data_IF_492902838741
#
_entry.id   IF_492902838741
#
_cell.length_a   1.000
_cell.length_b   1.000
_cell.length_c   1.000
_cell.angle_alpha   90.00
_cell.angle_beta   90.00
_cell.angle_gamma   90.00
#
_symmetry.space_group_name_H-M   'P 1'
#
loop_
_entity.id
_entity.type
_entity.pdbx_description
1 polymer ?
#
# COMPACT_ATOMS: atom_id res chain seq x y z
N UNK A 1 27.54 -11.84 15.34
CA UNK A 1 26.19 -11.35 14.68
C UNK A 1 25.98 -11.87 12.72
N UNK A 2 25.41 -12.12 12.75
CA UNK A 2 25.25 -12.84 10.86
C UNK A 2 24.75 -11.28 9.96
N UNK A 3 26.24 -10.65 9.52
CA UNK A 3 25.38 -9.75 9.02
C UNK A 3 24.86 -10.25 7.44
N UNK A 4 23.74 -10.13 7.97
CA UNK A 4 22.39 -10.41 6.69
C UNK A 4 22.04 -9.30 5.13
N UNK A 5 23.13 -9.10 4.43
CA UNK A 5 23.20 -8.51 2.81
C UNK A 5 21.86 -8.49 2.73
N UNK A 6 21.34 -7.31 3.25
CA UNK A 6 19.85 -7.44 2.64
C UNK A 6 19.94 -6.89 1.19
N UNK A 7 20.44 -7.84 0.11
CA UNK A 7 20.46 -7.14 -1.25
C UNK A 7 20.82 -6.11 -1.80
N UNK A 8 21.83 -6.40 -3.01
CA UNK A 8 22.32 -5.10 -3.72
C UNK A 8 21.20 -4.44 -4.52
N UNK A 9 19.66 -4.81 -4.15
CA UNK A 9 18.84 -4.23 -5.35
C UNK A 9 18.33 -2.84 -4.71
N UNK A 10 17.54 -2.28 -5.65
CA UNK A 10 17.56 -0.36 -5.15
C UNK A 10 16.43 -0.42 -4.41
N UNK A 11 15.78 -1.42 -3.41
CA UNK A 11 14.29 -1.49 -2.08
C UNK A 11 15.64 -1.71 -1.19
N UNK A 12 16.50 -2.21 -1.41
CA UNK A 12 17.52 -2.41 0.13
C UNK A 12 17.46 -1.57 1.04
N UNK A 13 17.86 -0.35 1.18
CA UNK A 13 17.79 0.85 1.62
C UNK A 13 16.77 0.92 2.39
N UNK A 14 15.37 0.62 1.52
CA UNK A 14 14.37 1.08 2.33
C UNK A 14 14.01 -0.10 2.89
N UNK A 15 14.11 -0.98 2.92
CA UNK A 15 13.61 -2.28 3.57
C UNK A 15 14.38 -2.43 4.69
N UNK A 16 15.76 -2.00 4.71
CA UNK A 16 16.74 -1.96 6.01
C UNK A 16 15.89 -1.01 7.15
N UNK A 17 15.64 -0.06 6.60
CA UNK A 17 14.35 1.03 7.59
C UNK A 17 13.59 0.69 7.95
N UNK A 18 12.44 -0.30 7.19
CA UNK A 18 11.43 -0.80 7.58
C UNK A 18 11.62 -1.79 8.34
N UNK A 19 13.08 -3.02 8.04
CA UNK A 19 13.00 -3.59 9.23
C UNK A 19 13.23 -3.06 10.81
N UNK A 20 14.20 -2.46 10.40
CA UNK A 20 14.68 -1.69 12.02
C UNK A 20 13.65 -0.67 12.67
N UNK A 21 12.51 -0.59 12.19
CA UNK A 21 11.50 0.09 12.88
C UNK A 21 10.59 -1.18 13.28
N UNK A 22 10.17 -2.48 12.60
CA UNK A 22 10.04 -3.15 13.16
C UNK A 22 10.14 -3.60 14.20
N UNK A 23 11.60 -4.11 14.20
CA UNK A 23 12.23 -4.88 15.58
C UNK A 23 12.12 -3.27 16.92
N UNK A 24 11.54 -2.41 16.93
CA UNK A 24 11.05 -1.88 17.94
C UNK A 24 9.50 -2.08 18.28
N UNK A 25 8.80 -3.29 17.79
CA UNK A 25 7.36 -3.47 18.12
C UNK A 25 7.64 -4.88 18.40
N UNK A 26 6.37 -4.92 18.82
CA UNK A 26 6.34 -6.92 19.32
C UNK A 26 5.47 -7.27 18.44
N UNK A 27 6.04 -7.82 16.82
CA UNK A 27 4.77 -8.11 15.81
C UNK A 27 4.91 -9.80 16.23
N UNK A 28 3.59 -9.96 15.61
CA UNK A 28 3.11 -11.44 16.14
C UNK A 28 3.09 -11.92 14.65
N UNK A 29 3.15 -11.24 13.59
CA UNK A 29 3.17 -12.18 12.19
C UNK A 29 3.46 -10.84 11.54
N UNK A 30 4.40 -10.90 10.17
CA UNK A 30 4.67 -10.44 9.16
C UNK A 30 4.47 -11.14 7.85
N UNK A 31 4.29 -10.32 6.59
CA UNK A 31 3.69 -10.70 5.47
C UNK A 31 4.86 -9.72 4.76
N UNK A 32 5.47 -10.08 3.68
CA UNK A 32 6.14 -9.91 2.40
C UNK A 32 5.42 -9.72 1.15
N UNK A 33 5.75 -8.82 0.62
CA UNK A 33 4.74 -8.81 -0.66
C UNK A 33 5.40 -8.29 -1.96
N UNK A 34 6.02 -8.98 -2.94
CA UNK A 34 6.83 -8.37 -4.10
C UNK A 34 5.83 -8.36 -5.69
N UNK A 35 6.21 -7.81 -6.43
CA UNK A 35 5.92 -7.79 -7.92
C UNK A 35 7.16 -7.80 -8.77
N UNK A 36 7.07 -9.21 -9.17
CA UNK A 36 8.28 -9.37 -10.02
C UNK A 36 7.95 -8.08 -11.40
N UNK A 37 8.86 -7.77 -11.88
CA UNK A 37 8.86 -6.21 -12.92
C UNK A 37 8.54 -7.36 -14.24
N UNK A 38 9.16 -8.56 -14.46
CA UNK A 38 9.38 -8.80 -15.45
C UNK A 38 8.00 -9.80 -16.03
N UNK A 39 7.84 -10.89 -14.67
CA UNK A 39 6.28 -11.97 -15.01
C UNK A 39 5.39 -11.17 -14.38
N UNK A 40 5.13 -10.02 -13.82
CA UNK A 40 4.06 -9.81 -13.15
C UNK A 40 3.22 -10.47 -11.80
N UNK A 41 4.08 -11.37 -12.08
CA UNK A 41 3.82 -12.46 -10.91
C UNK A 41 3.55 -11.58 -9.30
N UNK A 42 2.81 -12.44 -8.62
CA UNK A 42 2.89 -11.65 -6.91
C UNK A 42 3.89 -12.53 -6.14
N UNK A 43 4.58 -12.11 -5.26
CA UNK A 43 5.21 -13.55 -4.86
C UNK A 43 5.15 -12.92 -3.52
N UNK A 44 4.65 -13.87 -2.27
CA UNK A 44 4.28 -13.65 -1.15
C UNK A 44 5.19 -14.08 -0.23
N UNK A 45 5.90 -13.69 1.29
CA UNK A 45 5.96 -14.16 2.31
C UNK A 45 5.43 -14.22 3.35
N UNK A 46 4.85 -15.19 3.99
CA UNK A 46 4.37 -15.23 4.83
C UNK A 46 4.91 -15.50 6.30
N UNK A 47 4.85 -15.18 7.66
CA UNK A 47 5.51 -15.30 8.79
C UNK A 47 4.63 -15.76 9.98
N UNK A 48 4.07 -17.05 10.27
CA UNK A 48 3.40 -17.00 11.26
C UNK A 48 1.84 -16.54 11.25
N UNK A 49 1.51 -16.20 9.67
CA UNK A 49 -0.05 -15.61 9.20
C UNK A 49 -1.25 -17.01 9.51
N UNK A 50 -2.05 -16.73 10.13
CA UNK A 50 -3.32 -17.84 9.91
C UNK A 50 -4.08 -17.12 8.58
N UNK A 51 -5.26 -17.59 8.47
CA UNK A 51 -5.87 -17.67 7.36
C UNK A 51 -6.30 -16.19 7.74
N UNK A 52 -7.15 -15.55 8.72
CA UNK A 52 -7.86 -15.16 9.32
C UNK A 52 -6.45 -13.60 9.10
N UNK A 53 -5.13 -13.69 9.76
CA UNK A 53 -4.04 -12.66 9.73
C UNK A 53 -3.97 -12.54 7.91
N UNK A 54 -3.85 -13.07 7.24
CA UNK A 54 -3.78 -12.70 5.57
C UNK A 54 -5.21 -12.19 5.33
N UNK A 55 -6.32 -12.57 5.57
CA UNK A 55 -7.80 -11.38 5.39
C UNK A 55 -7.40 -9.95 5.64
N UNK A 56 -7.36 -9.89 6.81
CA UNK A 56 -6.88 -8.59 7.78
C UNK A 56 -6.11 -7.91 6.87
N UNK A 57 -4.81 -8.28 6.81
CA UNK A 57 -3.62 -7.82 5.53
C UNK A 57 -4.23 -7.34 4.55
N UNK A 58 -4.95 -8.01 3.64
CA UNK A 58 -5.31 -7.69 2.20
C UNK A 58 -6.47 -6.83 2.54
N UNK A 59 -7.15 -7.13 3.68
CA UNK A 59 -7.95 -5.31 3.47
C UNK A 59 -7.77 -4.51 4.12
N UNK A 60 -6.45 -4.33 5.03
CA UNK A 60 -5.71 -3.24 4.81
C UNK A 60 -5.28 -2.50 3.48
N UNK A 61 -4.56 -3.46 2.78
CA UNK A 61 -4.06 -3.38 1.61
C UNK A 61 -5.01 -2.54 0.59
N UNK A 62 -5.81 -3.63 0.39
CA UNK A 62 -7.63 -3.11 -0.09
C UNK A 62 -8.09 -1.59 0.18
N UNK A 63 -8.02 -1.30 1.52
CA UNK A 63 -8.36 0.22 1.71
C UNK A 63 -7.30 1.02 1.67
N UNK A 64 -5.74 0.77 1.63
CA UNK A 64 -5.24 1.59 1.04
C UNK A 64 -5.18 2.15 -0.32
N UNK A 65 -5.11 1.38 -0.96
CA UNK A 65 -5.77 1.28 -2.94
C UNK A 65 -7.02 1.80 -2.95
N UNK A 66 -7.91 2.09 -2.23
CA UNK A 66 -8.95 2.76 -1.99
C UNK A 66 -8.47 4.22 -1.95
N UNK A 67 -8.09 4.23 -0.67
CA UNK A 67 -7.40 6.11 -0.40
C UNK A 67 -7.26 6.81 -1.63
N UNK A 68 -5.85 5.91 -2.17
CA UNK A 68 -4.97 6.90 -2.99
C UNK A 68 -5.71 6.83 -4.26
N UNK A 69 -6.88 5.65 -4.77
CA UNK A 69 -7.82 6.17 -5.91
C UNK A 69 -8.52 7.35 -5.67
N UNK A 70 -9.11 7.57 -4.65
CA UNK A 70 -9.99 9.07 -4.02
C UNK A 70 -9.44 9.97 -3.84
N UNK A 71 -7.77 10.06 -3.70
CA UNK A 71 -6.95 11.28 -3.94
C UNK A 71 -6.23 11.87 -5.04
N UNK A 72 -6.30 10.53 -6.18
CA UNK A 72 -6.09 10.31 -6.86
C UNK A 72 -7.18 11.47 -8.56
N UNK A 73 -8.80 10.83 -7.70
CA UNK A 73 -9.29 12.04 -8.50
C UNK A 73 -9.94 12.88 -7.82
N UNK A 74 -10.06 13.01 -6.68
CA UNK A 74 -10.78 14.30 -5.68
C UNK A 74 -10.07 15.38 -6.53
N UNK A 75 -9.27 15.78 -7.50
CA UNK A 75 -9.37 16.93 -7.97
C UNK A 75 -10.40 17.24 -9.22
N UNK A 76 -10.73 15.77 -9.80
CA UNK A 76 -11.86 15.51 -10.88
C UNK A 76 -13.47 15.56 -10.00
N UNK A 77 -13.08 15.27 -9.00
CA UNK A 77 -14.36 14.93 -8.10
C UNK A 77 -14.81 17.02 -8.10
N UNK A 78 -13.93 17.63 -7.20
CA UNK A 78 -14.33 18.68 -6.98
C UNK A 78 -14.49 19.44 -8.49
N UNK A 79 -13.67 19.64 -9.54
CA UNK A 79 -14.02 19.89 -10.74
C UNK A 79 -15.39 19.79 -11.25
N UNK A 80 -15.74 18.47 -11.30
CA UNK A 80 -17.22 18.15 -11.72
C UNK A 80 -17.85 18.56 -10.67
N UNK A 81 -18.23 19.10 -9.49
CA UNK A 81 -18.87 19.46 -8.80
C UNK A 81 -18.96 21.02 -8.77
N UNK A 82 -17.93 21.82 -9.09
CA UNK A 82 -17.81 23.17 -9.36
C UNK A 82 -18.60 23.48 -10.61
N UNK A 83 -18.71 22.69 -11.90
CA UNK A 83 -19.04 22.38 -13.18
C UNK A 83 -20.63 21.95 -13.12
N UNK A 84 -21.06 21.61 -12.02
CA UNK A 84 -22.80 21.06 -11.57
C UNK A 84 -23.66 22.82 -10.91
N UNK A 85 -22.13 23.37 -9.84
CA UNK A 85 -22.77 24.37 -9.49
C UNK A 85 -22.79 25.56 -10.38
N UNK A 86 -22.23 26.04 -11.33
CA UNK A 86 -21.90 26.76 -12.07
C UNK A 86 -23.34 26.42 -13.04
N UNK A 87 -23.85 24.94 -13.41
CA UNK A 87 -25.13 24.91 -14.18
C UNK A 87 -26.04 25.33 -13.66
N UNK A 88 -25.86 25.52 -12.28
CA UNK A 88 -27.26 25.98 -11.56
C UNK A 88 -27.94 27.53 -11.58
N UNK A 89 -26.87 28.36 -12.06
CA UNK A 89 -27.07 29.54 -11.54
C UNK A 89 -27.62 30.41 -12.65
N UNK A 90 -27.81 30.01 -14.18
CA UNK A 90 -27.90 30.06 -15.11
C UNK A 90 -29.46 29.77 -15.25
N UNK A 91 -30.55 29.72 -14.18
CA UNK A 91 -31.42 29.39 -14.45
C UNK A 91 -32.56 30.37 -13.54
N UNK A 92 -32.62 31.62 -13.77
CA UNK A 92 -33.83 32.43 -13.85
C UNK A 92 -34.55 33.39 -14.77
#
# INVERSE_FOLDING_TARGET
>A
MPNILISDKPYAQWLNKGLAEFDKHNLRSLAIIGIDSDTREMLTGYYQCSVNDKAVMATNIQADALYDTVIANAAKIVAAAEDQNESDDFSD
#
